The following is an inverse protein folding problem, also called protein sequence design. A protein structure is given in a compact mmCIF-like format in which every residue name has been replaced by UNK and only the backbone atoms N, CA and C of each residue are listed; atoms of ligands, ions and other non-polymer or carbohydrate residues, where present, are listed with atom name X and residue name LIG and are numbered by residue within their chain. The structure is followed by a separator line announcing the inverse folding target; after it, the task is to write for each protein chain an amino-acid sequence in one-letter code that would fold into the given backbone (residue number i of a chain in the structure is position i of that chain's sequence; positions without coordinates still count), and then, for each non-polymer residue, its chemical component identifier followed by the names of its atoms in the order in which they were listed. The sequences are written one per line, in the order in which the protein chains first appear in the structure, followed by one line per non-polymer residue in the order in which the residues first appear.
data_IF_225004268350
#
_entry.id   IF_225004268350
#
_cell.length_a   1.000
_cell.length_b   1.000
_cell.length_c   1.000
_cell.angle_alpha   90.00
_cell.angle_beta   90.00
_cell.angle_gamma   90.00
#
_symmetry.space_group_name_H-M   'P 1'
#
loop_
_entity.id
_entity.type
_entity.pdbx_description
1 polymer ?
#
# COMPACT_ATOMS: atom_id res chain seq x y z
N UNK A 1 10.08 -9.96 17.88
CA UNK A 1 9.49 -9.11 17.43
C UNK A 1 10.47 -7.98 16.51
N UNK A 2 10.47 -8.50 15.53
CA UNK A 2 11.14 -6.93 14.56
C UNK A 2 10.43 -6.36 14.03
N UNK A 3 10.20 -5.78 14.56
CA UNK A 3 9.14 -4.44 13.77
C UNK A 3 10.31 -3.16 13.35
N UNK A 4 10.29 -3.23 11.62
CA UNK A 4 10.87 -2.52 11.09
C UNK A 4 10.44 -1.32 10.97
N UNK A 5 9.17 -1.19 10.60
CA UNK A 5 8.55 -0.32 9.95
C UNK A 5 7.64 0.50 11.48
N UNK A 6 7.79 1.80 11.12
CA UNK A 6 6.99 2.96 11.95
C UNK A 6 5.75 2.85 11.75
N UNK A 7 5.23 3.57 12.82
CA UNK A 7 3.64 4.00 12.63
C UNK A 7 3.21 4.41 11.34
N UNK A 8 4.17 5.62 11.48
CA UNK A 8 3.86 6.27 9.56
C UNK A 8 4.05 5.81 8.69
N UNK A 9 4.76 5.05 8.52
CA UNK A 9 5.19 4.21 6.94
C UNK A 9 4.05 3.65 6.89
N UNK A 10 3.59 2.83 7.72
CA UNK A 10 2.47 1.87 7.75
C UNK A 10 1.31 2.54 7.27
N UNK A 11 0.77 3.85 8.10
CA UNK A 11 -0.48 5.00 7.26
C UNK A 11 0.20 5.17 6.30
N UNK A 12 1.12 5.81 6.06
CA UNK A 12 1.21 6.51 4.89
C UNK A 12 0.61 5.19 3.51
N UNK A 13 1.22 3.91 3.51
CA UNK A 13 1.13 2.39 2.80
C UNK A 13 -0.39 2.47 2.85
N UNK A 14 -0.94 2.32 3.86
CA UNK A 14 -2.42 2.50 3.74
C UNK A 14 -3.63 3.18 3.46
N UNK A 15 -2.68 4.33 3.76
CA UNK A 15 -3.72 5.33 2.71
C UNK A 15 -3.62 5.46 1.35
N UNK A 16 -2.31 5.41 0.74
CA UNK A 16 -2.27 4.77 -0.43
C UNK A 16 -3.02 3.86 -1.00
N UNK A 17 -2.85 2.81 -0.50
CA UNK A 17 -3.78 1.63 -0.98
C UNK A 17 -5.25 1.94 -0.64
N UNK A 18 -5.95 2.76 -0.21
CA UNK A 18 -7.40 3.20 0.14
C UNK A 18 -7.12 4.16 -0.76
N UNK A 19 -6.39 4.87 -1.41
CA UNK A 19 -6.71 5.80 -2.42
C UNK A 19 -6.63 5.13 -3.64
N UNK A 20 -5.72 4.14 -3.86
CA UNK A 20 -6.00 4.07 -5.27
C UNK A 20 -7.10 2.45 -5.16
N UNK A 21 -7.85 2.17 -4.41
CA UNK A 21 -8.52 1.34 -4.36
C UNK A 21 -9.90 2.26 -4.78
N UNK A 22 -10.25 3.12 -4.03
CA UNK A 22 -11.10 4.30 -4.27
C UNK A 22 -11.16 5.11 -5.42
N UNK A 23 -10.05 5.26 -6.18
CA UNK A 23 -9.59 5.59 -7.31
C UNK A 23 -10.21 4.76 -8.31
N UNK A 24 -10.00 3.42 -8.09
CA UNK A 24 -9.95 2.36 -8.96
C UNK A 24 -11.63 1.81 -9.16
N UNK A 25 -12.34 2.25 -8.23
CA UNK A 25 -13.68 2.02 -7.44
C UNK A 25 -14.74 3.04 -7.53
N UNK A 26 -14.20 4.00 -6.90
CA UNK A 26 -15.35 5.38 -6.65
C UNK A 26 -15.10 6.64 -7.72
N UNK A 27 -14.11 7.05 -7.92
CA UNK A 27 -13.84 7.93 -8.71
C UNK A 27 -14.65 8.20 -9.75
N UNK A 28 -14.95 7.28 -10.70
CA UNK A 28 -15.82 7.44 -11.93
C UNK A 28 -14.83 7.58 -13.38
N UNK A 29 -13.44 7.62 -12.74
CA UNK A 29 -13.09 8.35 -14.14
C UNK A 29 -12.94 7.38 -15.39
N UNK A 30 -13.35 8.23 -16.31
CA UNK A 30 -13.29 7.08 -17.93
C UNK A 30 -12.46 6.36 -18.19
N UNK A 31 -10.98 6.75 -17.40
CA UNK A 31 -9.71 5.60 -17.87
C UNK A 31 -10.02 4.54 -17.17
N UNK A 32 -10.26 4.65 -15.80
CA UNK A 32 -10.46 3.31 -14.93
C UNK A 32 -11.96 2.89 -14.37
N UNK A 33 -12.67 2.99 -15.56
CA UNK A 33 -14.30 2.33 -15.83
C UNK A 33 -13.97 0.85 -16.59
N UNK A 34 -13.41 0.84 -17.66
CA UNK A 34 -13.59 0.12 -18.57
C UNK A 34 -12.71 -1.12 -19.51
N UNK A 35 -11.32 -0.19 -18.65
CA UNK A 35 -9.59 -1.22 -19.17
C UNK A 35 -9.06 -1.42 -18.23
N UNK A 36 -7.93 -2.52 -18.53
CA UNK A 36 -6.99 -3.25 -18.09
C UNK A 36 -6.25 -1.94 -16.48
N UNK A 37 -6.21 -1.04 -16.62
CA UNK A 37 -5.96 -0.35 -15.77
C UNK A 37 -6.87 -0.23 -14.35
N UNK A 38 -8.34 -0.44 -14.41
CA UNK A 38 -8.94 -0.58 -13.19
C UNK A 38 -8.16 -1.82 -12.51
N UNK A 39 -8.41 -2.81 -13.27
CA UNK A 39 -8.17 -3.82 -12.42
C UNK A 39 -6.25 -3.94 -11.89
N UNK A 40 -5.31 -3.28 -12.50
CA UNK A 40 -3.88 -2.89 -12.32
C UNK A 40 -4.05 -2.13 -10.74
N UNK A 41 -4.53 -1.10 -10.85
CA UNK A 41 -5.12 -0.09 -10.59
C UNK A 41 -5.66 -1.04 -8.80
N UNK A 42 -6.41 -1.70 -8.81
CA UNK A 42 -7.02 -2.66 -7.93
C UNK A 42 -6.04 -3.85 -7.55
N UNK A 43 -4.98 -4.04 -7.93
CA UNK A 43 -4.29 -5.25 -7.75
C UNK A 43 -3.67 -4.24 -6.79
N UNK A 44 -2.57 -3.41 -7.50
CA UNK A 44 -1.62 -2.99 -6.46
C UNK A 44 -2.23 -2.05 -5.41
N UNK A 45 -3.40 -1.31 -5.24
CA UNK A 45 -3.78 -0.87 -4.30
C UNK A 45 -4.22 -2.20 -2.45
N UNK A 46 -4.49 -3.37 -3.33
CA UNK A 46 -4.30 -4.53 -2.93
C UNK A 46 -3.57 -4.88 -1.82
N UNK A 47 -2.60 -4.91 -2.72
CA UNK A 47 -0.88 -4.87 -2.44
C UNK A 47 -0.06 -4.19 -1.76
N UNK A 48 -0.47 -3.12 -1.44
CA UNK A 48 0.19 -2.35 -0.81
C UNK A 48 -0.82 -2.51 0.83
N UNK A 49 -1.92 -2.71 0.81
CA UNK A 49 -3.03 -2.71 2.02
C UNK A 49 -2.13 -3.88 2.46
N UNK A 50 -2.15 -5.53 2.00
CA UNK A 50 -1.73 -6.19 2.65
C UNK A 50 0.10 -6.23 2.90
N UNK A 51 0.76 -5.63 2.23
CA UNK A 51 1.96 -5.22 2.67
C UNK A 51 2.29 -4.18 3.64
N UNK A 52 0.86 -3.17 4.19
CA UNK A 52 1.25 -2.57 5.34
C UNK A 52 0.19 -3.06 6.45
N UNK A 53 -0.46 -4.46 6.28
CA UNK A 53 -0.83 -5.36 7.63
C UNK A 53 -0.03 -5.91 7.72
N UNK A 54 1.10 -6.91 7.08
CA UNK A 54 2.01 -7.96 7.23
C UNK A 54 3.37 -7.39 8.85
N UNK A 55 3.48 -5.89 8.69
CA UNK A 55 3.97 -5.25 9.71
C UNK A 55 5.42 -5.36 9.31
N UNK A 56 5.54 -5.75 8.02
CA UNK A 56 7.62 -6.79 8.24
C UNK A 56 7.68 -6.18 6.65
N UNK A 57 8.16 -4.87 6.32
CA UNK A 57 8.78 -4.80 4.93
C UNK A 57 9.59 -5.50 4.72
N UNK A 58 9.41 -6.53 3.29
CA UNK A 58 10.93 -7.19 3.34
C UNK A 58 11.96 -6.43 2.66
N UNK A 59 11.99 -5.14 2.35
CA UNK A 59 12.94 -4.65 1.57
C UNK A 59 13.02 -3.37 2.85
N UNK A 60 12.61 -3.10 4.02
CA UNK A 60 13.13 -2.56 5.07
C UNK A 60 14.15 -3.36 6.10
N UNK A 61 13.78 -4.99 6.18
CA UNK A 61 14.65 -6.15 6.35
C UNK A 61 15.55 -6.32 5.54
N UNK A 62 16.05 -6.39 4.26
CA UNK A 62 16.70 -6.47 3.86
C UNK A 62 17.73 -5.48 3.41
N UNK A 63 17.94 -4.54 3.40
CA UNK A 63 18.51 -3.00 3.92
C UNK A 63 18.75 -2.49 5.19
N UNK A 64 18.15 -3.71 6.09
CA UNK A 64 18.51 -3.64 7.48
C UNK A 64 18.12 -1.89 7.94
N UNK A 65 17.30 -1.17 7.63
CA UNK A 65 16.84 0.02 8.08
C UNK A 65 15.52 0.16 8.52
N UNK A 66 15.88 0.83 9.86
CA UNK A 66 14.33 0.89 11.15
C UNK A 66 13.47 2.22 11.34
N UNK A 67 12.42 2.00 10.27
CA UNK A 67 11.98 3.28 10.76
C UNK A 67 11.01 3.31 12.25
N UNK A 68 11.07 2.34 12.57
CA UNK A 68 10.92 2.37 14.19
C UNK A 68 11.58 3.30 15.13
N UNK A 69 11.36 4.52 15.68
CA UNK A 69 12.02 5.19 16.41
C UNK A 69 11.84 4.38 17.86
N UNK A 70 12.93 3.92 18.33
CA UNK A 70 13.03 3.46 19.40
C UNK A 70 13.25 4.45 20.60
#
# INVERSE_FOLDING_TARGET
MATNVGTIDRILRAVLGLVLLYLAFFSGLPALEAGALKWIAAILGVVMLVTSAVRICPIYAIFGLKTCRS
#
